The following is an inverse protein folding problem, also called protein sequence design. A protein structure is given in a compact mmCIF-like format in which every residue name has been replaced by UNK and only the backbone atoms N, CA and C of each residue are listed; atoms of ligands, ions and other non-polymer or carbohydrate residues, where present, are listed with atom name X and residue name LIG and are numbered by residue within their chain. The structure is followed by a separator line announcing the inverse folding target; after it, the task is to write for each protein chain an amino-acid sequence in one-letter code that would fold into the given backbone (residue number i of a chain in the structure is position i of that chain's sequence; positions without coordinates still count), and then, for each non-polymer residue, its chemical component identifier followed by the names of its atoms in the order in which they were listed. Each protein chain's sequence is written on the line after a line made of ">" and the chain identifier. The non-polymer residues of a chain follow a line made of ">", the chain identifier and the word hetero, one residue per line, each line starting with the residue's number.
data_IF_982032025849
#
_entry.id   IF_982032025849
#
_cell.length_a   1.000
_cell.length_b   1.000
_cell.length_c   1.000
_cell.angle_alpha   90.00
_cell.angle_beta   90.00
_cell.angle_gamma   90.00
#
_symmetry.space_group_name_H-M   'P 1'
#
loop_
_entity.id
_entity.type
_entity.pdbx_description
1 polymer ?
#
# COMPACT_ATOMS: atom_id res chain seq x y z
N UNK A 1 -19.98 28.75 46.19
CA UNK A 1 -18.48 28.20 45.69
C UNK A 1 -18.70 27.07 44.72
N UNK A 2 -18.51 27.16 43.60
CA UNK A 2 -18.76 26.19 42.55
C UNK A 2 -17.32 25.79 42.53
N UNK A 3 -16.90 24.17 42.83
CA UNK A 3 -16.05 23.66 42.50
C UNK A 3 -15.82 23.43 41.19
N UNK A 4 -14.87 23.54 39.98
CA UNK A 4 -14.69 23.27 38.73
C UNK A 4 -13.60 22.14 38.87
N UNK A 5 -14.54 21.03 38.23
CA UNK A 5 -13.63 19.99 38.69
C UNK A 5 -12.64 19.57 37.63
N UNK A 6 -10.68 19.35 37.64
CA UNK A 6 -10.45 19.39 36.57
C UNK A 6 -11.05 18.54 35.55
N UNK A 7 -10.67 19.20 34.00
CA UNK A 7 -11.15 18.06 32.78
C UNK A 7 -10.09 17.11 32.58
N UNK A 8 -10.41 16.07 33.10
CA UNK A 8 -9.44 15.16 32.88
C UNK A 8 -8.69 15.02 31.01
N UNK A 9 -7.83 15.40 30.54
CA UNK A 9 -7.64 15.98 29.53
C UNK A 9 -6.96 14.34 29.27
N UNK A 10 -8.27 13.10 28.48
CA UNK A 10 -7.69 12.07 27.71
C UNK A 10 -6.63 11.89 26.32
N UNK A 11 -5.37 11.41 26.63
CA UNK A 11 -4.23 11.71 25.66
C UNK A 11 -4.68 10.94 24.10
N UNK A 12 -5.08 12.02 23.14
CA UNK A 12 -5.96 11.80 21.72
C UNK A 12 -4.60 10.99 21.30
N UNK A 13 -3.30 10.58 21.42
CA UNK A 13 -2.04 10.81 20.74
C UNK A 13 -1.94 9.87 19.71
N UNK A 14 -2.99 9.04 19.67
CA UNK A 14 -2.57 7.33 19.34
C UNK A 14 -3.12 6.86 18.00
N UNK A 15 -3.88 7.72 17.32
CA UNK A 15 -4.66 7.35 16.03
C UNK A 15 -3.46 8.40 15.14
N UNK A 16 -2.63 8.92 14.81
CA UNK A 16 -2.10 9.82 14.01
C UNK A 16 -0.96 8.54 14.33
N UNK A 17 -0.45 7.83 15.24
CA UNK A 17 0.93 7.47 14.91
C UNK A 17 1.22 6.38 14.05
N UNK A 18 0.12 5.56 13.64
CA UNK A 18 0.42 4.81 12.26
C UNK A 18 -0.51 5.39 10.69
N UNK A 19 -0.51 6.40 11.05
CA UNK A 19 -1.30 6.83 9.63
C UNK A 19 0.33 7.43 8.71
N UNK A 20 1.34 7.52 9.43
CA UNK A 20 2.37 8.25 8.52
C UNK A 20 3.48 7.22 8.00
N UNK A 21 3.56 5.77 8.85
CA UNK A 21 4.31 4.51 8.04
C UNK A 21 3.50 4.32 7.25
N UNK A 22 1.91 4.28 6.94
CA UNK A 22 0.97 3.80 6.25
C UNK A 22 1.20 4.41 5.27
N UNK A 23 1.22 6.01 5.09
CA UNK A 23 1.18 6.93 4.05
C UNK A 23 2.71 6.60 3.62
N UNK A 24 3.80 6.37 4.14
CA UNK A 24 5.34 6.40 3.74
C UNK A 24 5.30 5.35 3.08
N UNK A 25 4.35 4.10 3.51
CA UNK A 25 4.68 2.92 2.75
C UNK A 25 4.16 2.28 1.74
N UNK A 26 3.01 3.53 1.30
CA UNK A 26 1.91 3.67 0.21
C UNK A 26 2.72 4.30 -0.69
N UNK A 27 3.41 5.23 -0.21
CA UNK A 27 3.93 6.31 -1.33
C UNK A 27 5.10 5.99 -1.86
N UNK A 28 5.99 5.20 -1.01
CA UNK A 28 7.10 4.18 -1.43
C UNK A 28 6.86 2.94 -2.28
N UNK A 29 5.38 2.25 -2.23
CA UNK A 29 4.94 1.31 -3.50
C UNK A 29 4.78 2.16 -4.89
N UNK A 30 3.79 3.39 -4.35
CA UNK A 30 3.99 4.63 -5.61
C UNK A 30 4.98 4.59 -6.34
N UNK A 31 6.33 5.17 -5.74
CA UNK A 31 7.70 5.13 -6.23
C UNK A 31 7.94 4.32 -7.43
N UNK A 32 8.25 3.17 -6.76
CA UNK A 32 9.06 1.56 -6.73
C UNK A 32 7.54 1.40 -8.02
N UNK A 33 6.31 1.97 -8.14
CA UNK A 33 5.80 0.98 -9.51
C UNK A 33 6.01 2.44 -10.46
N UNK A 34 6.20 3.16 -10.23
CA UNK A 34 6.83 4.89 -10.80
C UNK A 34 7.99 3.76 -11.88
N UNK A 35 8.69 3.94 -11.27
CA UNK A 35 10.33 3.02 -11.38
C UNK A 35 10.25 1.97 -12.03
N UNK A 36 9.79 1.64 -11.74
CA UNK A 36 9.37 -0.21 -13.06
C UNK A 36 8.94 0.01 -14.23
N UNK A 37 7.72 1.39 -13.88
CA UNK A 37 7.08 1.27 -15.37
C UNK A 37 8.18 1.94 -16.10
N UNK A 38 8.92 2.99 -16.00
CA UNK A 38 10.03 4.22 -16.30
C UNK A 38 11.03 2.51 -17.25
N UNK A 39 11.37 1.98 -16.25
CA UNK A 39 12.41 0.78 -16.27
C UNK A 39 11.63 -0.45 -17.20
N UNK A 40 10.72 -0.75 -17.45
CA UNK A 40 10.08 -1.25 -18.03
C UNK A 40 10.07 -0.77 -19.70
N UNK A 41 9.81 0.38 -19.99
CA UNK A 41 10.04 1.61 -21.38
C UNK A 41 11.73 1.61 -21.50
N UNK A 42 12.52 2.14 -20.67
CA UNK A 42 13.75 1.79 -20.76
C UNK A 42 14.57 0.64 -21.54
N UNK A 43 13.61 -0.72 -20.88
CA UNK A 43 14.14 -2.24 -21.54
C UNK A 43 13.65 -2.50 -22.73
N UNK A 44 12.62 -1.32 -23.39
CA UNK A 44 11.58 -1.66 -24.46
C UNK A 44 10.66 -2.53 -24.57
N UNK A 45 10.59 -3.20 -23.39
CA UNK A 45 9.53 -4.20 -22.88
C UNK A 45 8.22 -3.69 -23.39
N UNK A 46 8.22 -1.91 -23.11
CA UNK A 46 6.70 -1.90 -23.21
C UNK A 46 6.70 -0.47 -24.23
N UNK A 47 6.14 -0.24 -25.28
CA UNK A 47 6.18 0.78 -26.14
C UNK A 47 5.46 2.36 -25.92
N UNK A 48 5.17 1.85 -24.54
CA UNK A 48 4.20 3.56 -24.25
C UNK A 48 3.91 3.13 -22.56
N UNK A 49 3.67 4.60 -22.03
CA UNK A 49 4.22 4.61 -20.32
C UNK A 49 1.98 3.96 -19.57
N UNK A 50 1.25 3.79 -20.94
CA UNK A 50 0.14 3.29 -20.65
C UNK A 50 0.00 2.05 -20.64
N UNK A 51 1.42 1.14 -21.42
CA UNK A 51 1.12 0.12 -21.68
C UNK A 51 1.91 -0.75 -20.13
N UNK A 52 2.93 0.40 -19.91
CA UNK A 52 3.63 -0.18 -18.89
C UNK A 52 3.27 -0.20 -17.52
N UNK A 53 1.96 0.51 -17.49
CA UNK A 53 0.74 0.50 -16.13
C UNK A 53 -0.28 0.23 -16.55
N UNK A 54 -0.05 -0.24 -17.73
CA UNK A 54 -1.73 -1.18 -18.34
C UNK A 54 -1.71 -2.79 -17.83
N UNK A 55 -2.80 -3.38 -18.20
CA UNK A 55 -3.09 -4.57 -17.52
C UNK A 55 -1.59 -5.73 -18.31
N UNK A 56 -0.54 -5.30 -18.94
CA UNK A 56 0.68 -5.85 -19.36
C UNK A 56 1.37 -5.64 -18.75
N UNK A 57 1.49 -4.54 -17.53
CA UNK A 57 2.93 -4.28 -16.65
C UNK A 57 3.03 -5.51 -16.18
N UNK A 58 4.76 -6.22 -16.39
CA UNK A 58 5.40 -7.27 -15.83
C UNK A 58 5.94 -6.14 -14.69
N UNK A 59 6.75 -5.15 -14.68
CA UNK A 59 7.30 -4.29 -13.62
C UNK A 59 6.65 -3.35 -12.81
N UNK A 60 5.35 -3.48 -12.92
CA UNK A 60 4.80 -2.24 -11.76
C UNK A 60 3.11 -2.83 -11.96
N UNK A 61 2.88 -2.23 -10.71
CA UNK A 61 1.63 -2.16 -10.61
C UNK A 61 0.07 -1.94 -11.55
N UNK A 62 -0.85 -2.50 -11.64
CA UNK A 62 -1.66 -2.05 -12.86
C UNK A 62 -2.26 -0.81 -12.60
N UNK A 63 -2.25 -0.25 -13.14
CA UNK A 63 -3.43 1.57 -12.75
C UNK A 63 -4.57 1.21 -12.22
N UNK A 64 -5.64 0.91 -12.71
CA UNK A 64 -6.56 0.20 -11.49
C UNK A 64 -6.16 -0.10 -10.25
N UNK A 65 -5.23 -0.79 -9.91
CA UNK A 65 -5.01 -1.15 -8.69
C UNK A 65 -4.02 0.06 -7.93
N UNK A 66 -3.31 0.79 -8.64
CA UNK A 66 -2.62 2.01 -8.14
C UNK A 66 -3.49 2.87 -7.99
N UNK A 67 -4.71 2.84 -8.73
CA UNK A 67 -6.27 4.02 -8.38
C UNK A 67 -6.85 3.51 -6.94
N UNK A 68 -7.13 2.59 -6.45
CA UNK A 68 -7.90 1.84 -5.58
C UNK A 68 -6.96 1.83 -4.66
N UNK A 69 -5.61 1.75 -4.66
CA UNK A 69 -4.90 1.58 -3.30
C UNK A 69 -4.65 3.24 -2.76
N UNK A 70 -4.52 4.43 -3.84
CA UNK A 70 -4.57 5.70 -4.02
C UNK A 70 -5.96 5.84 -2.75
N UNK A 71 -7.26 5.67 -3.36
CA UNK A 71 -8.36 6.20 -2.77
C UNK A 71 -8.85 5.54 -1.57
N UNK A 72 -8.49 4.00 -1.21
CA UNK A 72 -8.07 3.67 -0.17
C UNK A 72 -7.18 4.23 0.91
N UNK A 73 -6.16 4.82 0.62
CA UNK A 73 -5.29 5.40 1.63
C UNK A 73 -5.36 6.59 1.82
N UNK A 74 -6.28 7.46 1.19
CA UNK A 74 -7.13 8.87 1.19
C UNK A 74 -8.09 8.50 2.14
N UNK A 75 -9.09 7.18 1.88
CA UNK A 75 -9.73 6.95 2.97
C UNK A 75 -9.72 6.60 4.04
N UNK A 76 -8.40 6.15 4.52
CA UNK A 76 -7.81 5.55 5.78
C UNK A 76 -7.10 7.06 6.82
N UNK A 77 -6.89 7.70 6.13
CA UNK A 77 -6.34 8.97 6.84
C UNK A 77 -7.55 9.72 7.37
N UNK A 78 -8.81 9.63 6.80
CA UNK A 78 -10.49 10.12 7.23
C UNK A 78 -10.21 9.77 8.87
N UNK A 79 -10.28 10.84 9.48
CA UNK A 79 -10.63 10.84 11.01
C UNK A 79 -12.35 10.15 11.45
N UNK A 80 -12.89 9.77 10.67
CA UNK A 80 -13.78 8.98 10.69
C UNK A 80 -13.64 7.60 10.58
N UNK A 81 -14.00 6.83 11.81
CA UNK A 81 -13.68 5.50 11.89
C UNK A 81 -14.11 4.49 11.07
N UNK A 82 -15.75 5.34 10.86
CA UNK A 82 -16.79 4.08 9.96
C UNK A 82 -15.96 4.50 8.76
N UNK A 83 -14.73 5.40 8.14
CA UNK A 83 -14.46 5.05 6.63
C UNK A 83 -12.56 4.61 6.57
N UNK A 84 -12.38 4.75 8.08
CA UNK A 84 -11.25 4.68 8.40
C UNK A 84 -10.57 3.01 8.41
N UNK A 85 -11.35 2.35 9.72
CA UNK A 85 -11.06 1.11 9.29
C UNK A 85 -11.44 0.33 7.80
N UNK A 86 -12.91 0.60 7.45
CA UNK A 86 -13.05 -0.51 6.42
C UNK A 86 -11.72 -0.35 5.05
N UNK A 87 -11.56 0.59 5.08
CA UNK A 87 -10.37 1.20 3.97
C UNK A 87 -9.34 0.78 4.43
N UNK A 88 -8.79 0.59 5.54
CA UNK A 88 -7.51 -0.06 6.18
C UNK A 88 -7.52 -1.46 5.75
N UNK A 89 -8.58 -2.27 6.39
CA UNK A 89 -8.82 -3.40 6.09
C UNK A 89 -8.71 -3.58 4.42
N UNK A 90 -9.38 -3.11 3.53
CA UNK A 90 -9.48 -3.06 2.40
C UNK A 90 -8.06 -3.12 1.92
N UNK A 91 -7.05 -1.95 1.92
CA UNK A 91 -5.97 -1.88 1.80
C UNK A 91 -4.70 -3.24 1.99
N UNK A 92 -4.67 -3.66 3.15
CA UNK A 92 -4.29 -5.10 4.04
C UNK A 92 -4.96 -6.42 2.97
N UNK A 93 -6.00 -6.42 2.51
CA UNK A 93 -6.31 -7.63 1.89
C UNK A 93 -5.96 -7.54 0.43
N UNK A 94 -6.05 -6.08 -0.35
CA UNK A 94 -5.47 -6.00 -1.60
C UNK A 94 -4.05 -6.34 -1.84
N UNK A 95 -3.08 -5.37 -1.06
CA UNK A 95 -1.43 -5.74 -0.59
C UNK A 95 -1.23 -7.80 -0.60
N UNK A 96 -2.02 -8.25 0.27
CA UNK A 96 -2.27 -10.00 0.11
C UNK A 96 -2.79 -10.59 -0.58
N UNK A 97 -3.89 -10.13 -1.30
CA UNK A 97 -4.34 -10.56 -2.69
C UNK A 97 -3.54 -10.53 -3.98
N UNK A 98 -2.76 -9.19 -4.13
CA UNK A 98 -1.48 -9.18 -4.95
C UNK A 98 -0.40 -9.99 -4.81
N UNK A 99 -0.12 -10.10 -3.82
CA UNK A 99 1.23 -10.71 -3.42
C UNK A 99 0.62 -12.86 -3.71
N UNK A 100 -0.74 -13.06 -3.02
CA UNK A 100 -1.03 -14.34 -3.27
C UNK A 100 -1.54 -14.72 -5.13
N UNK A 101 -1.87 -13.54 -5.52
CA UNK A 101 -1.89 -13.88 -7.37
C UNK A 101 -0.45 -14.04 -7.94
N UNK A 102 0.45 -13.16 -7.63
CA UNK A 102 1.55 -13.29 -8.20
C UNK A 102 2.43 -15.11 -7.77
N UNK A 103 1.98 -15.73 -6.70
CA UNK A 103 1.97 -16.79 -6.66
C UNK A 103 1.56 -17.94 -7.73
N UNK A 104 0.19 -17.31 -8.13
CA UNK A 104 -0.69 -18.82 -8.70
C UNK A 104 -0.53 -18.28 -10.41
N UNK A 105 -0.23 -17.28 -10.61
CA UNK A 105 -0.09 -16.94 -12.01
C UNK A 105 1.29 -17.14 -12.51
N UNK A 106 2.17 -17.15 -11.41
CA UNK A 106 3.27 -17.80 -11.60
C UNK A 106 4.37 -16.85 -12.08
N UNK A 107 4.28 -15.50 -11.66
CA UNK A 107 5.04 -14.71 -12.17
C UNK A 107 6.77 -14.18 -11.22
N UNK A 108 6.76 -15.26 -10.06
CA UNK A 108 7.03 -15.76 -9.15
C UNK A 108 8.55 -16.17 -9.91
N UNK A 109 8.12 -17.36 -11.00
CA UNK A 109 8.94 -18.39 -11.41
C UNK A 109 9.41 -18.10 -12.47
N UNK A 110 9.25 -16.77 -12.91
CA UNK A 110 9.12 -16.40 -14.43
C UNK A 110 11.03 -16.49 -14.52
N UNK A 111 11.23 -16.87 -15.47
CA UNK A 111 13.12 -16.55 -15.68
C UNK A 111 12.62 -14.73 -15.83
N UNK A 112 13.70 -14.31 -15.30
CA UNK A 112 14.27 -12.81 -15.46
C UNK A 112 15.68 -12.44 -15.17
N UNK A 113 16.15 -11.53 -16.01
CA UNK A 113 17.32 -11.35 -15.83
C UNK A 113 17.61 -10.77 -14.00
N UNK A 114 18.73 -10.14 -13.56
CA UNK A 114 19.03 -10.19 -12.22
C UNK A 114 18.68 -8.85 -11.69
N UNK A 115 18.64 -8.03 -12.59
CA UNK A 115 18.01 -6.77 -12.42
C UNK A 115 16.32 -6.78 -12.50
N UNK A 116 15.87 -7.22 -13.04
CA UNK A 116 14.07 -6.90 -12.91
C UNK A 116 14.10 -8.23 -12.05
N UNK A 117 14.48 -8.99 -11.78
CA UNK A 117 14.56 -10.04 -10.59
C UNK A 117 14.79 -9.33 -9.17
N UNK A 118 15.72 -8.64 -8.88
CA UNK A 118 15.92 -7.53 -7.54
C UNK A 118 14.81 -6.66 -7.47
N UNK A 119 14.41 -5.80 -8.95
CA UNK A 119 13.19 -5.26 -8.61
C UNK A 119 11.88 -5.71 -8.19
N UNK A 120 11.68 -6.73 -8.68
CA UNK A 120 10.45 -8.23 -8.01
C UNK A 120 10.26 -8.21 -6.99
N UNK A 121 11.55 -8.26 -6.11
CA UNK A 121 11.64 -8.82 -4.58
C UNK A 121 11.60 -7.38 -3.90
N UNK A 122 12.08 -6.27 -3.89
CA UNK A 122 11.46 -5.24 -3.64
C UNK A 122 10.55 -4.57 -4.09
N UNK A 123 9.77 -4.61 -4.71
CA UNK A 123 8.34 -4.19 -4.98
C UNK A 123 7.47 -5.59 -4.05
N UNK A 124 7.17 -6.92 -4.09
CA UNK A 124 7.25 -7.59 -2.91
C UNK A 124 7.18 -7.40 -1.31
N UNK A 125 8.64 -7.26 -0.99
CA UNK A 125 8.77 -6.88 0.05
C UNK A 125 8.19 -5.56 0.60
N UNK A 126 7.79 -4.18 -0.28
CA UNK A 126 7.34 -3.31 -0.23
C UNK A 126 5.72 -3.35 0.20
N UNK A 127 5.09 -4.28 -0.79
CA UNK A 127 4.14 -4.90 -1.01
C UNK A 127 3.54 -5.39 0.67
N UNK A 128 4.45 -6.55 1.39
CA UNK A 128 3.81 -7.21 2.03
C UNK A 128 4.37 -6.20 3.48
N UNK A 129 5.29 -5.16 3.49
CA UNK A 129 5.44 -4.30 4.83
C UNK A 129 4.36 -3.55 4.47
N UNK A 130 3.36 -2.78 3.49
CA UNK A 130 2.38 -2.37 3.62
C UNK A 130 1.33 -3.09 4.49
N UNK A 131 0.98 -4.51 3.67
CA UNK A 131 -0.05 -5.29 4.30
C UNK A 131 0.05 -5.57 5.83
N UNK A 132 1.27 -5.53 6.27
CA UNK A 132 1.50 -5.42 7.76
C UNK A 132 1.32 -4.49 8.46
N UNK A 133 1.66 -2.98 7.83
CA UNK A 133 1.73 -2.22 8.50
C UNK A 133 -0.17 -1.59 8.59
N UNK A 134 -1.31 -2.33 8.22
CA UNK A 134 -2.47 -2.18 7.75
C UNK A 134 -2.93 -2.54 8.96
N UNK A 135 -2.45 -4.22 8.62
CA UNK A 135 -2.97 -5.32 9.99
C UNK A 135 -2.54 -4.94 11.36
N UNK A 136 -1.66 -4.06 11.29
CA UNK A 136 -1.20 -3.60 12.93
C UNK A 136 -2.11 -2.37 13.62
N UNK A 137 -2.06 -1.41 12.23
CA UNK A 137 -3.19 -0.21 12.10
C UNK A 137 -4.85 -1.01 12.93
N UNK A 138 -5.08 -1.99 12.09
CA UNK A 138 -6.62 -2.14 12.02
C UNK A 138 -6.72 -2.84 13.41
N UNK A 139 -5.77 -3.86 13.95
CA UNK A 139 -5.56 -4.26 15.42
C UNK A 139 -5.86 -3.56 16.64
N UNK A 140 -5.05 -2.54 16.42
CA UNK A 140 -4.93 -1.43 17.04
C UNK A 140 -6.26 -0.67 17.38
N UNK A 141 -6.57 -0.50 16.29
CA UNK A 141 -8.32 0.73 16.18
C UNK A 141 -9.13 -0.55 16.52
N UNK A 142 -9.35 -2.15 16.36
CA UNK A 142 -10.20 -2.87 17.23
C UNK A 142 -10.13 -3.24 18.78
N UNK A 143 -9.05 -2.87 19.28
CA UNK A 143 -8.84 -2.93 20.77
C UNK A 143 -9.24 -1.52 21.61
N UNK A 144 -10.04 -0.65 20.95
CA UNK A 144 -10.43 0.55 21.35
C UNK A 144 -11.67 0.65 21.24
#
# INVERSE_FOLDING_TARGET
>A
MTSTAPAIAVPQTTATEFTRPLVTGVGLLFAIDLAGAFTSMALGLNHGLMDALGNQARLSTPLPMIAAQAVLLFAATRRQRGLAIPATVLLGITGLLAFVSGFFDGSYAAVLATGPRLFQIVLVITALAVTFISAVRVARLSRR
#
